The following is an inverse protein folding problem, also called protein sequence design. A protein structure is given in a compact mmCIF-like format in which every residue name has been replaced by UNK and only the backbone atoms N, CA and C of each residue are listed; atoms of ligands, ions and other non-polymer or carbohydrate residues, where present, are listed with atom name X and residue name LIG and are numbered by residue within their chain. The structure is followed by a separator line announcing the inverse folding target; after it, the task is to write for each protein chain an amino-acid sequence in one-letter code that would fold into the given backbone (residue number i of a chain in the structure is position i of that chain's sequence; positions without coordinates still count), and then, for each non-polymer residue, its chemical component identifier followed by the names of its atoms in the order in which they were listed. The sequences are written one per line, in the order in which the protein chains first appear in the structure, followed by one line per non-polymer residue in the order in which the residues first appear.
data_IF_253912948008
#
_entry.id   IF_253912948008
#
_cell.length_a   1.000
_cell.length_b   1.000
_cell.length_c   1.000
_cell.angle_alpha   90.00
_cell.angle_beta   90.00
_cell.angle_gamma   90.00
#
_symmetry.space_group_name_H-M   'P 1'
#
loop_
_entity.id
_entity.type
_entity.pdbx_description
1 polymer ?
#
# COMPACT_ATOMS: atom_id res chain seq x y z
N UNK A 1 110.04 -26.42 183.90
CA UNK A 1 110.25 -26.05 182.39
C UNK A 1 108.97 -24.89 181.70
N UNK A 2 108.79 -24.01 181.74
CA UNK A 2 107.88 -23.19 181.13
C UNK A 2 107.77 -22.97 179.82
N UNK A 3 109.34 -23.61 179.18
CA UNK A 3 109.53 -23.25 177.25
C UNK A 3 108.90 -24.08 176.49
N UNK A 4 108.02 -24.94 176.42
CA UNK A 4 107.32 -25.83 176.12
C UNK A 4 106.21 -25.50 175.19
N UNK A 5 105.71 -24.90 176.49
CA UNK A 5 103.92 -24.35 176.52
C UNK A 5 103.78 -22.72 175.15
N UNK A 6 105.50 -22.48 175.04
CA UNK A 6 105.08 -21.05 174.16
C UNK A 6 105.40 -21.64 172.38
N UNK A 7 105.97 -22.90 172.07
CA UNK A 7 105.76 -23.58 171.50
C UNK A 7 104.86 -24.28 170.27
N UNK A 8 104.12 -24.80 171.21
CA UNK A 8 102.50 -25.35 170.70
C UNK A 8 101.67 -24.19 170.92
N UNK A 9 101.72 -22.88 170.97
CA UNK A 9 100.95 -21.56 171.33
C UNK A 9 101.17 -20.85 169.70
N UNK A 10 102.49 -20.99 169.46
CA UNK A 10 102.84 -20.25 167.81
C UNK A 10 102.24 -21.26 166.72
N UNK A 11 102.32 -22.99 167.17
CA UNK A 11 101.78 -23.36 165.64
C UNK A 11 100.68 -23.60 165.78
N UNK A 12 99.50 -23.31 166.70
CA UNK A 12 98.29 -23.81 166.45
C UNK A 12 97.50 -22.03 166.41
N UNK A 13 98.66 -21.11 166.29
CA UNK A 13 98.47 -20.02 166.02
C UNK A 13 98.53 -19.67 164.28
N UNK A 14 99.56 -20.56 163.71
CA UNK A 14 99.61 -20.93 162.20
C UNK A 14 99.23 -21.41 161.57
N UNK A 15 98.55 -22.71 162.35
CA UNK A 15 97.52 -23.24 162.12
C UNK A 15 95.74 -22.76 161.43
N UNK A 16 95.62 -21.86 162.79
CA UNK A 16 94.30 -21.11 162.52
C UNK A 16 94.16 -20.09 161.40
N UNK A 17 95.39 -19.37 161.30
CA UNK A 17 95.90 -18.62 160.00
C UNK A 17 95.64 -19.09 158.62
N UNK A 18 95.97 -20.18 158.14
CA UNK A 18 95.97 -21.49 157.70
C UNK A 18 94.65 -21.43 156.99
N UNK A 19 93.97 -22.03 158.09
CA UNK A 19 92.77 -22.80 157.91
C UNK A 19 91.68 -21.16 157.48
N UNK A 20 91.81 -20.44 158.14
CA UNK A 20 91.27 -18.86 157.99
C UNK A 20 91.44 -18.64 156.53
N UNK A 21 92.44 -18.82 156.22
CA UNK A 21 93.51 -18.00 154.78
C UNK A 21 92.58 -19.42 153.96
N UNK A 22 92.56 -20.59 153.83
CA UNK A 22 91.62 -21.45 152.91
C UNK A 22 90.11 -21.22 153.29
N UNK A 23 89.31 -21.03 154.01
CA UNK A 23 88.03 -20.90 154.20
C UNK A 23 87.80 -19.33 153.39
N UNK A 24 88.99 -18.51 153.04
CA UNK A 24 88.76 -17.33 152.62
C UNK A 24 88.82 -17.35 151.32
N UNK A 25 89.86 -18.01 150.45
CA UNK A 25 89.82 -18.83 149.32
C UNK A 25 89.27 -19.33 149.12
N UNK A 26 88.43 -20.68 149.90
CA UNK A 26 86.83 -21.49 149.46
C UNK A 26 86.01 -20.51 149.31
N UNK A 27 85.98 -19.41 149.93
CA UNK A 27 84.87 -18.53 149.94
C UNK A 27 84.52 -17.54 148.43
N UNK A 28 85.72 -17.10 148.44
CA UNK A 28 85.96 -16.35 147.17
C UNK A 28 85.67 -17.16 146.09
N UNK A 29 86.19 -18.14 146.45
CA UNK A 29 85.94 -19.31 145.18
C UNK A 29 84.47 -19.77 145.01
N UNK A 30 83.92 -19.73 146.07
CA UNK A 30 82.43 -19.76 146.16
C UNK A 30 82.06 -18.72 145.70
N UNK A 31 82.23 -17.43 145.80
CA UNK A 31 81.70 -16.06 145.15
C UNK A 31 81.79 -16.12 143.98
N UNK A 32 82.87 -16.54 143.56
CA UNK A 32 83.01 -16.49 141.81
C UNK A 32 82.34 -17.14 141.17
N UNK A 33 82.47 -18.76 141.69
CA UNK A 33 81.14 -19.77 140.83
C UNK A 33 79.48 -18.73 141.20
N UNK A 34 79.42 -18.85 142.20
CA UNK A 34 77.75 -18.07 142.31
C UNK A 34 78.11 -16.91 141.49
N UNK A 35 78.66 -16.21 141.06
CA UNK A 35 78.54 -14.96 140.29
C UNK A 35 78.73 -15.23 138.97
N UNK A 36 79.34 -16.46 138.24
CA UNK A 36 79.11 -17.07 137.43
C UNK A 36 78.09 -17.88 137.28
N UNK A 37 77.25 -18.40 138.19
CA UNK A 37 76.09 -19.22 137.69
C UNK A 37 75.36 -18.00 137.73
N UNK A 38 75.13 -17.32 138.75
CA UNK A 38 74.24 -16.26 138.61
C UNK A 38 74.41 -15.46 137.30
N UNK A 39 75.07 -15.31 136.74
CA UNK A 39 75.45 -14.37 135.00
C UNK A 39 74.85 -15.64 133.96
N UNK A 40 75.25 -16.81 134.40
CA UNK A 40 75.00 -17.59 133.24
C UNK A 40 73.39 -17.53 133.14
N UNK A 41 72.54 -17.63 134.49
CA UNK A 41 71.28 -17.47 134.95
C UNK A 41 70.41 -16.63 134.23
N UNK A 42 70.84 -15.30 134.55
CA UNK A 42 70.85 -14.25 133.86
C UNK A 42 70.84 -13.79 132.71
N UNK A 43 71.79 -14.52 132.03
CA UNK A 43 71.85 -14.62 130.20
C UNK A 43 70.64 -15.94 129.69
N UNK A 44 70.57 -17.11 130.65
CA UNK A 44 69.54 -17.68 129.84
C UNK A 44 68.19 -17.12 130.35
N UNK A 45 67.98 -16.22 130.87
CA UNK A 45 67.10 -15.96 131.80
C UNK A 45 66.46 -14.99 130.37
N UNK A 46 67.82 -13.64 130.11
CA UNK A 46 67.29 -13.04 128.92
C UNK A 46 67.39 -13.26 127.47
N UNK A 47 67.84 -14.97 127.51
CA UNK A 47 67.58 -15.49 126.62
C UNK A 47 65.97 -15.80 125.67
N UNK A 48 65.49 -16.57 127.55
CA UNK A 48 64.19 -16.76 127.52
C UNK A 48 63.09 -15.91 127.22
N UNK A 49 63.50 -14.63 127.95
CA UNK A 49 62.93 -13.45 127.89
C UNK A 49 62.96 -13.54 126.49
N UNK A 50 64.11 -12.78 125.53
CA UNK A 50 64.05 -12.76 124.08
C UNK A 50 63.34 -13.60 123.02
N UNK A 51 63.54 -14.95 123.48
CA UNK A 51 62.60 -15.95 122.66
C UNK A 51 61.34 -15.91 123.07
N UNK A 52 60.91 -15.86 124.28
CA UNK A 52 59.24 -15.10 124.82
C UNK A 52 58.97 -14.03 123.59
N UNK A 53 59.32 -12.87 123.62
CA UNK A 53 59.37 -11.88 123.11
C UNK A 53 59.46 -11.85 121.58
N UNK A 54 59.96 -12.95 121.17
CA UNK A 54 59.76 -13.17 119.81
C UNK A 54 58.77 -13.90 119.07
N UNK A 55 58.51 -15.34 119.98
CA UNK A 55 57.35 -15.98 120.50
C UNK A 55 56.05 -15.46 120.33
N UNK A 56 55.77 -13.96 121.13
CA UNK A 56 54.86 -13.43 121.09
C UNK A 56 54.50 -12.80 119.55
N UNK A 57 55.77 -11.97 119.03
CA UNK A 57 55.64 -11.18 117.92
C UNK A 57 55.02 -12.47 117.26
N UNK A 58 55.87 -13.47 116.55
CA UNK A 58 55.56 -14.65 115.61
C UNK A 58 54.30 -14.69 116.23
N UNK A 59 53.79 -15.16 117.05
CA UNK A 59 52.45 -15.32 117.49
C UNK A 59 51.05 -13.84 117.04
N UNK A 60 51.37 -12.70 117.30
CA UNK A 60 50.51 -11.85 116.78
C UNK A 60 50.69 -11.82 115.57
N UNK A 61 51.88 -12.20 114.65
CA UNK A 61 51.96 -12.16 113.48
C UNK A 61 51.22 -12.97 112.45
N UNK A 62 51.31 -14.18 113.53
CA UNK A 62 50.51 -16.00 112.75
C UNK A 62 48.90 -15.35 112.74
N UNK A 63 48.63 -14.54 113.81
CA UNK A 63 47.08 -14.58 114.49
C UNK A 63 46.65 -13.44 112.85
N UNK A 64 46.94 -12.31 112.96
CA UNK A 64 47.01 -10.86 112.09
C UNK A 64 47.11 -11.72 110.21
N UNK A 65 47.82 -12.94 109.90
CA UNK A 65 48.30 -13.60 108.89
C UNK A 65 46.88 -14.52 108.65
N UNK A 66 46.28 -14.92 109.80
CA UNK A 66 44.84 -15.95 109.44
C UNK A 66 43.83 -15.72 109.49
N UNK A 67 43.82 -14.11 110.03
CA UNK A 67 42.74 -12.79 109.85
C UNK A 67 42.57 -12.38 108.64
N UNK A 68 43.83 -12.45 108.06
CA UNK A 68 43.93 -11.57 106.67
C UNK A 68 43.49 -12.82 105.48
N UNK A 69 44.07 -14.20 106.03
CA UNK A 69 43.62 -15.26 104.74
C UNK A 69 42.51 -15.39 104.91
N UNK A 70 41.49 -15.54 106.28
CA UNK A 70 40.05 -15.71 106.21
C UNK A 70 39.85 -14.58 105.86
N UNK A 71 39.75 -13.22 105.64
CA UNK A 71 39.38 -12.42 104.75
C UNK A 71 39.35 -12.43 103.07
N UNK A 72 40.69 -12.98 102.95
CA UNK A 72 40.60 -12.87 101.10
C UNK A 72 39.70 -14.14 101.08
N UNK A 73 39.84 -15.30 101.99
CA UNK A 73 38.99 -16.59 101.21
C UNK A 73 37.34 -16.01 101.46
N UNK A 74 37.03 -15.32 102.09
CA UNK A 74 35.81 -14.72 101.87
C UNK A 74 35.12 -14.08 100.89
N UNK A 75 35.83 -12.68 101.02
CA UNK A 75 36.09 -12.30 99.72
C UNK A 75 36.40 -12.78 98.42
N UNK A 76 37.36 -13.96 97.92
CA UNK A 76 37.68 -15.11 97.05
C UNK A 76 36.04 -15.50 97.04
N UNK A 77 35.23 -16.27 97.70
CA UNK A 77 33.75 -16.59 97.87
C UNK A 77 32.61 -15.66 97.69
N UNK A 78 33.30 -14.90 97.96
CA UNK A 78 31.77 -13.53 97.24
C UNK A 78 31.77 -13.08 95.70
N UNK A 79 33.57 -12.94 95.45
CA UNK A 79 33.64 -12.79 94.44
C UNK A 79 33.09 -13.80 93.20
N UNK A 80 33.52 -15.05 93.45
CA UNK A 80 32.94 -16.25 92.83
C UNK A 80 31.56 -16.55 92.61
N UNK A 81 31.11 -15.86 93.68
CA UNK A 81 29.43 -16.19 93.53
C UNK A 81 29.42 -15.34 92.75
N UNK A 82 29.82 -14.04 93.08
CA UNK A 82 28.79 -13.28 92.50
C UNK A 82 29.52 -13.34 91.11
N UNK A 83 30.78 -13.41 90.56
CA UNK A 83 30.57 -13.72 89.08
C UNK A 83 29.62 -15.43 88.12
N UNK A 84 29.51 -15.78 89.26
CA UNK A 84 28.67 -16.85 89.24
C UNK A 84 26.98 -16.91 88.51
N UNK A 85 26.45 -15.65 89.59
CA UNK A 85 25.25 -14.95 89.26
C UNK A 85 25.12 -13.81 88.18
N UNK A 86 26.57 -13.02 87.96
CA UNK A 86 26.89 -12.72 86.78
C UNK A 86 26.29 -13.45 85.54
N UNK A 87 27.06 -14.32 85.16
CA UNK A 87 27.09 -15.41 84.51
C UNK A 87 26.00 -16.04 84.14
N UNK A 88 25.30 -16.57 85.24
CA UNK A 88 23.44 -17.00 84.88
C UNK A 88 22.81 -16.15 84.56
N UNK A 89 22.58 -14.26 85.12
CA UNK A 89 22.09 -13.50 84.48
C UNK A 89 21.95 -13.19 83.15
N UNK A 90 23.33 -13.08 82.58
CA UNK A 90 24.06 -12.91 81.70
C UNK A 90 23.57 -14.14 80.36
N UNK A 91 23.39 -15.21 80.85
CA UNK A 91 22.39 -16.34 80.20
C UNK A 91 21.29 -16.19 80.10
N UNK A 92 20.70 -15.64 81.08
CA UNK A 92 19.08 -15.14 81.30
C UNK A 92 18.93 -14.30 79.90
N UNK A 93 19.78 -13.43 80.13
CA UNK A 93 19.49 -12.24 79.05
C UNK A 93 19.63 -12.57 77.82
N UNK A 94 20.47 -13.45 77.52
CA UNK A 94 21.05 -13.91 76.02
C UNK A 94 19.88 -15.12 75.45
N UNK A 95 19.22 -15.61 76.39
CA UNK A 95 18.26 -16.47 76.08
C UNK A 95 17.17 -16.01 75.62
N UNK A 96 16.35 -14.72 76.62
CA UNK A 96 15.38 -13.69 76.32
C UNK A 96 15.37 -12.78 75.03
N UNK A 97 17.12 -12.47 74.67
CA UNK A 97 17.53 -11.84 73.35
C UNK A 97 16.73 -13.01 72.34
N UNK A 98 17.86 -14.20 72.40
CA UNK A 98 17.07 -14.94 71.70
C UNK A 98 15.76 -15.72 71.02
N UNK A 99 15.37 -15.98 72.46
CA UNK A 99 13.71 -15.99 72.06
C UNK A 99 12.86 -14.60 71.17
N UNK A 100 13.20 -13.18 71.60
CA UNK A 100 12.65 -12.63 71.25
C UNK A 100 13.12 -12.13 69.59
N UNK A 101 13.73 -12.91 69.31
CA UNK A 101 14.51 -12.15 68.05
C UNK A 101 14.03 -13.85 66.79
N UNK A 102 14.00 -14.52 67.55
CA UNK A 102 12.92 -15.85 66.95
C UNK A 102 11.71 -15.15 66.67
N UNK A 103 11.29 -15.00 67.91
CA UNK A 103 10.21 -14.50 67.81
C UNK A 103 9.23 -13.12 66.61
N UNK A 104 10.28 -12.61 66.49
CA UNK A 104 10.34 -11.25 65.91
C UNK A 104 10.74 -11.82 64.41
N UNK A 105 11.57 -12.30 63.82
CA UNK A 105 11.82 -13.21 62.85
C UNK A 105 10.59 -13.68 62.22
N UNK A 106 9.91 -14.98 62.91
CA UNK A 106 8.22 -15.65 62.79
C UNK A 106 7.45 -14.73 62.64
N UNK A 107 7.16 -13.47 62.72
CA UNK A 107 6.20 -12.39 63.19
C UNK A 107 6.51 -12.13 61.62
N UNK A 108 7.79 -11.32 61.06
CA UNK A 108 8.60 -10.91 59.86
C UNK A 108 8.00 -11.55 58.74
N UNK A 109 8.25 -13.25 58.90
CA UNK A 109 8.06 -13.70 58.01
C UNK A 109 6.91 -14.05 57.60
N UNK A 110 5.83 -14.31 58.39
CA UNK A 110 4.55 -14.51 58.53
C UNK A 110 3.83 -13.22 57.59
N UNK A 111 4.13 -11.89 58.02
CA UNK A 111 3.76 -10.85 57.46
C UNK A 111 4.69 -10.44 55.58
N UNK A 112 5.87 -11.14 55.68
CA UNK A 112 6.26 -11.37 54.23
C UNK A 112 5.22 -12.36 53.56
N UNK A 113 4.74 -12.89 54.08
CA UNK A 113 4.32 -14.67 52.95
C UNK A 113 3.17 -14.07 52.59
N UNK A 114 2.42 -13.28 54.05
CA UNK A 114 0.96 -12.37 53.57
C UNK A 114 0.98 -11.37 52.69
N UNK A 115 2.11 -10.54 52.55
CA UNK A 115 1.94 -9.75 51.50
C UNK A 115 2.57 -10.39 50.00
N UNK A 116 3.03 -11.19 50.08
CA UNK A 116 3.49 -11.77 49.09
C UNK A 116 2.17 -12.71 48.23
N UNK A 117 1.37 -13.08 49.02
CA UNK A 117 -0.09 -14.21 48.91
C UNK A 117 -0.78 -12.76 48.19
N UNK A 118 -1.19 -11.39 49.11
CA UNK A 118 -1.77 -10.32 48.32
C UNK A 118 -1.13 -10.23 47.30
N UNK A 119 -0.03 -9.92 46.80
CA UNK A 119 0.32 -9.41 46.00
C UNK A 119 0.29 -10.56 44.83
N UNK A 120 0.48 -11.66 44.86
CA UNK A 120 -0.32 -12.49 43.55
C UNK A 120 -1.29 -12.25 43.74
N UNK A 121 -2.14 -12.71 44.59
CA UNK A 121 -3.60 -12.35 44.06
C UNK A 121 -4.26 -11.35 43.35
N UNK A 122 -3.30 -9.90 43.46
CA UNK A 122 -3.28 -8.66 42.78
C UNK A 122 -3.44 -9.06 41.43
N UNK A 123 -2.01 -9.51 41.05
CA UNK A 123 -1.05 -9.94 39.96
C UNK A 123 -2.54 -11.12 38.76
N UNK A 124 -2.89 -12.31 39.75
CA UNK A 124 -3.94 -12.64 38.91
C UNK A 124 -5.19 -12.34 38.59
N UNK A 125 -6.22 -11.29 38.96
CA UNK A 125 -6.94 -10.58 38.88
C UNK A 125 -6.68 -9.62 38.03
N UNK A 126 -5.24 -9.00 37.78
CA UNK A 126 -5.08 -8.08 37.05
C UNK A 126 -4.42 -9.11 35.45
N UNK A 127 -4.27 -9.95 35.86
CA UNK A 127 -3.82 -11.23 34.44
C UNK A 127 -5.58 -11.26 33.93
N UNK A 128 -6.29 -11.67 34.51
CA UNK A 128 -7.62 -12.09 33.83
C UNK A 128 -8.55 -10.81 33.72
N UNK A 129 -8.02 -9.58 34.26
CA UNK A 129 -8.56 -8.45 33.74
C UNK A 129 -8.25 -7.93 32.13
N UNK A 130 -7.17 -7.82 32.42
CA UNK A 130 -6.25 -7.39 30.81
C UNK A 130 -6.55 -8.39 29.84
N UNK A 131 -6.90 -9.91 30.52
CA UNK A 131 -7.33 -11.40 29.57
C UNK A 131 -8.93 -10.52 28.74
N UNK A 132 -9.47 -10.45 29.58
CA UNK A 132 -10.74 -10.02 29.35
C UNK A 132 -11.06 -8.69 28.45
N UNK A 133 -10.17 -8.16 28.87
CA UNK A 133 -10.13 -6.25 28.28
C UNK A 133 -9.16 -6.80 26.91
N UNK A 134 -8.17 -7.48 26.87
CA UNK A 134 -7.48 -7.25 25.45
C UNK A 134 -8.47 -8.73 24.50
N UNK A 135 -9.08 -9.35 25.25
CA UNK A 135 -10.05 -10.75 24.09
C UNK A 135 -11.42 -9.38 23.71
N UNK A 136 -12.04 -8.59 24.08
CA UNK A 136 -13.00 -7.72 24.13
C UNK A 136 -12.60 -6.78 23.02
N UNK A 137 -10.61 -6.31 23.06
CA UNK A 137 -10.75 -4.95 22.24
C UNK A 137 -10.67 -6.26 20.71
N UNK A 138 -9.94 -7.68 20.72
CA UNK A 138 -10.01 -8.28 19.48
C UNK A 138 -11.45 -8.35 18.78
N UNK A 139 -12.10 -8.30 19.71
CA UNK A 139 -14.04 -8.84 19.01
C UNK A 139 -14.07 -7.26 18.59
N UNK A 140 -13.95 -6.64 19.19
CA UNK A 140 -13.93 -4.90 18.43
C UNK A 140 -13.46 -4.85 16.97
N UNK A 141 -12.08 -4.76 17.41
CA UNK A 141 -11.40 -5.07 15.93
C UNK A 141 -11.93 -6.15 15.07
N UNK A 142 -12.06 -7.44 15.15
CA UNK A 142 -12.78 -8.27 14.28
C UNK A 142 -13.92 -7.83 13.48
N UNK A 143 -15.14 -6.88 14.32
CA UNK A 143 -16.27 -6.45 14.05
C UNK A 143 -16.16 -5.09 13.23
N UNK A 144 -15.10 -4.13 13.16
CA UNK A 144 -14.58 -3.38 12.62
C UNK A 144 -13.75 -3.53 11.27
N UNK A 145 -12.63 -4.84 11.27
CA UNK A 145 -12.56 -5.50 10.22
C UNK A 145 -13.03 -5.96 9.00
N UNK A 146 -14.86 -6.56 9.50
CA UNK A 146 -15.74 -7.39 8.94
C UNK A 146 -16.32 -6.03 8.05
N UNK A 147 -16.69 -4.99 8.87
CA UNK A 147 -17.58 -3.75 8.46
C UNK A 147 -16.79 -3.12 6.93
N UNK A 148 -15.49 -2.97 7.30
CA UNK A 148 -14.55 -2.15 6.75
C UNK A 148 -14.69 -3.14 5.15
N UNK A 149 -14.32 -4.52 5.23
CA UNK A 149 -14.55 -5.27 4.26
C UNK A 149 -15.37 -5.78 3.35
N UNK A 150 -16.72 -5.15 4.37
CA UNK A 150 -18.36 -4.87 3.70
C UNK A 150 -18.44 -3.65 2.55
N UNK A 151 -17.97 -2.43 3.49
CA UNK A 151 -17.97 -0.84 2.83
C UNK A 151 -17.18 -1.38 1.50
N UNK A 152 -16.06 -1.95 1.54
CA UNK A 152 -15.22 -1.84 0.57
C UNK A 152 -15.81 -2.38 -0.54
N UNK A 153 -16.93 -3.43 -0.50
CA UNK A 153 -17.49 -4.29 -1.47
C UNK A 153 -18.48 -3.69 -2.04
N UNK A 154 -19.24 -2.80 -0.84
CA UNK A 154 -20.48 -2.05 -1.34
C UNK A 154 -19.81 -0.88 -1.83
N UNK A 155 -18.61 -0.10 -2.11
CA UNK A 155 -17.67 1.01 -2.76
C UNK A 155 -17.69 0.38 -3.70
N UNK A 156 -16.51 -0.95 -3.81
CA UNK A 156 -16.50 -1.64 -5.05
C UNK A 156 -18.15 -1.49 -6.44
N UNK A 157 -18.82 -2.42 -5.56
CA UNK A 157 -20.37 -2.22 -6.18
C UNK A 157 -20.89 -0.95 -6.70
N UNK A 158 -21.21 -0.23 -6.33
CA UNK A 158 -21.05 1.29 -6.26
C UNK A 158 -20.66 2.13 -7.86
N UNK A 159 -19.11 1.77 -7.50
CA UNK A 159 -18.11 2.19 -8.78
C UNK A 159 -18.52 1.41 -9.94
N UNK A 160 -18.32 0.24 -9.98
CA UNK A 160 -18.74 -0.27 -11.18
C UNK A 160 -20.31 -0.18 -11.36
N UNK A 161 -21.14 0.03 -10.79
CA UNK A 161 -22.61 0.66 -10.97
C UNK A 161 -22.56 2.29 -11.46
N UNK A 162 -21.71 2.89 -11.44
CA UNK A 162 -21.19 4.49 -11.92
C UNK A 162 -20.24 4.57 -12.86
N UNK A 163 -19.29 3.73 -13.04
CA UNK A 163 -19.15 3.33 -14.72
C UNK A 163 -19.43 2.84 -15.56
N UNK A 164 -20.46 1.61 -15.62
CA UNK A 164 -21.15 1.36 -16.67
C UNK A 164 -22.86 1.34 -16.37
N UNK A 165 -22.75 2.78 -15.71
CA UNK A 165 -24.34 3.88 -15.71
C UNK A 165 -24.96 2.44 -14.86
N UNK A 166 -26.39 3.29 -15.09
CA UNK A 166 -28.10 2.58 -14.03
C UNK A 166 -27.87 1.39 -15.04
N UNK A 167 -28.47 0.57 -14.34
CA UNK A 167 -28.69 -0.72 -15.18
C UNK A 167 -30.50 -0.46 -16.12
N UNK A 168 -30.78 0.78 -16.12
CA UNK A 168 -31.40 1.08 -16.95
C UNK A 168 -31.19 0.92 -18.29
N UNK A 169 -29.63 2.41 -17.67
CA UNK A 169 -29.03 3.42 -18.79
C UNK A 169 -28.24 1.97 -19.27
N UNK A 170 -27.87 0.78 -19.17
CA UNK A 170 -27.29 -0.17 -19.42
C UNK A 170 -28.24 -0.99 -20.71
N UNK A 171 -29.64 -0.83 -20.10
CA UNK A 171 -30.82 -1.41 -21.17
C UNK A 171 -30.78 -0.35 -22.09
N UNK A 172 -30.49 0.80 -21.96
CA UNK A 172 -30.94 1.50 -23.42
C UNK A 172 -29.80 1.35 -24.38
N UNK A 173 -28.48 1.68 -23.48
CA UNK A 173 -27.58 1.10 -24.62
C UNK A 173 -27.50 -0.13 -25.55
N UNK A 174 -28.20 -0.79 -24.76
CA UNK A 174 -28.20 -2.52 -25.42
C UNK A 174 -28.93 -2.06 -26.64
N UNK A 175 -30.46 -1.37 -26.46
CA UNK A 175 -31.16 -1.25 -27.16
C UNK A 175 -31.04 -0.92 -28.22
N UNK A 176 -30.22 0.72 -28.33
CA UNK A 176 -29.49 1.63 -29.02
C UNK A 176 -28.29 0.85 -29.98
N UNK A 177 -27.72 -0.52 -29.75
CA UNK A 177 -26.89 -0.99 -30.05
C UNK A 177 -27.78 -2.02 -31.02
N UNK A 178 -28.47 -2.94 -30.42
CA UNK A 178 -29.30 -3.82 -31.64
C UNK A 178 -29.88 -2.90 -32.03
N UNK A 179 -30.65 -1.88 -31.84
CA UNK A 179 -31.64 -0.63 -33.20
C UNK A 179 -30.04 -0.11 -34.35
N UNK A 180 -29.34 0.33 -33.57
CA UNK A 180 -27.77 0.71 -35.14
C UNK A 180 -27.57 -0.85 -35.58
N UNK A 181 -27.74 -1.84 -35.06
CA UNK A 181 -27.24 -3.24 -35.74
C UNK A 181 -28.24 -3.48 -36.82
N UNK A 182 -29.40 -3.18 -36.37
CA UNK A 182 -30.56 -3.59 -37.37
C UNK A 182 -30.57 -2.34 -38.77
N UNK A 183 -30.64 -1.19 -37.80
CA UNK A 183 -30.64 0.16 -39.20
C UNK A 183 -29.41 -0.25 -39.88
N UNK A 184 -28.28 -0.60 -39.35
CA UNK A 184 -26.93 -0.64 -40.53
C UNK A 184 -27.44 -1.99 -41.31
N UNK A 185 -28.11 -3.07 -41.06
CA UNK A 185 -28.22 -3.67 -42.11
C UNK A 185 -29.37 -3.58 -42.90
N UNK A 186 -30.81 -3.13 -42.42
CA UNK A 186 -31.71 -2.26 -43.42
C UNK A 186 -31.03 -1.29 -44.59
N UNK A 187 -29.88 -0.45 -43.92
CA UNK A 187 -28.86 0.29 -44.79
C UNK A 187 -28.10 -0.47 -45.97
N UNK A 188 -27.33 -1.30 -45.54
CA UNK A 188 -26.82 -2.16 -46.47
C UNK A 188 -27.69 -2.87 -47.46
N UNK A 189 -29.37 -3.51 -46.99
CA UNK A 189 -30.08 -3.67 -47.80
C UNK A 189 -30.62 -2.74 -48.78
N UNK A 190 -30.68 -1.58 -48.16
CA UNK A 190 -31.69 -0.91 -49.24
C UNK A 190 -30.21 0.10 -50.46
N UNK A 191 -29.21 -0.34 -49.68
CA UNK A 191 -27.66 0.11 -51.11
C UNK A 191 -27.85 -1.16 -52.11
N UNK A 192 -27.60 -2.19 -51.73
CA UNK A 192 -27.91 -3.44 -52.73
C UNK A 192 -29.21 -3.39 -53.23
N UNK A 193 -30.38 -2.95 -53.19
CA UNK A 193 -31.11 -2.35 -53.66
C UNK A 193 -31.05 -1.22 -54.61
N UNK A 194 -30.76 -0.10 -54.41
CA UNK A 194 -30.96 1.03 -55.33
C UNK A 194 -29.68 0.61 -56.43
N UNK A 195 -28.57 -0.12 -56.19
CA UNK A 195 -27.55 -0.72 -56.98
C UNK A 195 -28.05 -1.51 -57.98
N UNK A 196 -29.14 -2.96 -57.55
CA UNK A 196 -29.62 -3.11 -58.57
C UNK A 196 -30.75 -2.86 -59.84
N UNK A 197 -31.99 -1.30 -58.63
CA UNK A 197 -32.56 -0.82 -59.45
C UNK A 197 -31.36 0.14 -60.36
N UNK A 198 -30.42 0.81 -60.21
CA UNK A 198 -29.52 1.36 -61.14
C UNK A 198 -29.08 0.72 -62.37
N UNK A 199 -28.41 -0.81 -62.11
CA UNK A 199 -28.23 -1.93 -62.94
C UNK A 199 -29.14 -2.17 -64.15
N UNK A 200 -30.69 -1.90 -63.39
CA UNK A 200 -31.79 -2.37 -64.55
C UNK A 200 -32.45 -0.59 -65.07
N UNK A 201 -32.30 0.17 -64.62
CA UNK A 201 -32.33 1.27 -65.01
C UNK A 201 -31.54 1.53 -66.51
N UNK A 202 -30.01 1.26 -66.04
CA UNK A 202 -29.45 1.32 -66.86
C UNK A 202 -29.65 0.06 -68.41
N UNK A 203 -29.54 -0.96 -68.43
CA UNK A 203 -30.29 -1.94 -69.23
C UNK A 203 -31.13 -1.32 -69.73
N UNK A 204 -32.36 -1.00 -68.76
CA UNK A 204 -33.37 -0.19 -69.75
C UNK A 204 -33.01 0.50 -71.05
N UNK A 205 -32.43 1.81 -70.49
CA UNK A 205 -31.99 2.60 -70.92
C UNK A 205 -30.94 2.33 -72.71
N UNK A 206 -29.87 1.42 -72.34
CA UNK A 206 -29.76 0.41 -73.32
C UNK A 206 -30.10 -0.05 -74.25
N UNK A 207 -31.24 -0.72 -73.65
CA UNK A 207 -32.03 -1.42 -74.41
C UNK A 207 -32.96 -0.80 -75.43
N UNK A 208 -33.83 0.80 -74.71
CA UNK A 208 -34.56 1.32 -75.81
C UNK A 208 -32.99 2.09 -76.81
N UNK A 209 -32.53 2.50 -76.19
CA UNK A 209 -31.34 2.74 -77.58
C UNK A 209 -31.24 1.91 -78.28
N UNK A 210 -31.09 0.31 -78.31
CA UNK A 210 -31.11 0.06 -79.08
C UNK A 210 -32.07 -0.77 -80.29
N UNK A 211 -33.05 -0.57 -79.49
CA UNK A 211 -34.43 -0.54 -80.01
C UNK A 211 -34.27 0.58 -81.56
N UNK A 212 -34.23 1.75 -80.54
CA UNK A 212 -34.47 3.08 -81.49
C UNK A 212 -33.46 2.78 -82.71
N UNK A 213 -32.06 1.97 -82.29
CA UNK A 213 -31.33 1.74 -83.99
C UNK A 213 -31.69 1.09 -84.71
N UNK A 214 -32.23 0.00 -84.17
CA UNK A 214 -33.16 -0.93 -85.11
C UNK A 214 -34.14 -0.61 -85.52
N UNK A 215 -34.91 0.22 -84.91
CA UNK A 215 -36.26 0.85 -85.59
C UNK A 215 -35.61 1.84 -87.05
N UNK A 216 -34.53 2.48 -86.93
CA UNK A 216 -34.09 3.25 -87.77
C UNK A 216 -33.29 2.38 -88.78
N UNK A 217 -32.75 1.21 -88.54
CA UNK A 217 -32.24 0.58 -89.63
C UNK A 217 -33.13 0.07 -90.13
N UNK A 218 -34.70 -0.31 -89.53
CA UNK A 218 -35.71 -0.80 -90.35
C UNK A 218 -36.34 0.23 -91.24
N UNK A 219 -36.78 1.20 -90.63
CA UNK A 219 -36.93 2.45 -91.83
C UNK A 219 -36.36 2.43 -92.96
N UNK A 220 -34.69 2.38 -93.07
CA UNK A 220 -34.00 2.40 -94.31
C UNK A 220 -33.92 1.14 -95.15
N UNK A 221 -34.34 0.57 -94.44
CA UNK A 221 -34.32 -0.89 -94.86
C UNK A 221 -35.47 -0.72 -95.82
N UNK A 222 -36.75 -0.54 -95.34
CA UNK A 222 -37.80 -0.14 -96.11
C UNK A 222 -37.39 0.47 -97.41
N UNK A 223 -37.02 1.84 -96.78
CA UNK A 223 -37.15 2.77 -98.07
C UNK A 223 -36.17 2.15 -98.96
N UNK A 224 -35.21 1.65 -98.66
CA UNK A 224 -33.86 0.48 -99.79
C UNK A 224 -34.88 -0.12 -100.69
N UNK A 225 -35.95 -1.12 -100.06
CA UNK A 225 -36.39 -2.44 -100.40
C UNK A 225 -37.32 -1.47 -101.41
N UNK A 226 -38.33 -0.71 -101.33
CA UNK A 226 -39.37 0.55 -102.22
C UNK A 226 -38.49 0.55 -102.92
N UNK A 227 -37.06 1.51 -102.53
CA UNK A 227 -36.76 1.90 -104.32
C UNK A 227 -36.26 0.79 -104.87
N UNK A 228 -35.79 -0.65 -104.55
CA UNK A 228 -35.50 -1.83 -105.28
C UNK A 228 -36.56 -1.88 -106.14
N UNK A 229 -37.87 -1.71 -105.39
CA UNK A 229 -39.37 -2.56 -105.83
C UNK A 229 -39.20 -1.38 -106.81
N UNK A 230 -39.21 -0.03 -107.12
CA UNK A 230 -39.96 0.77 -108.17
C UNK A 230 -38.44 0.64 -109.29
N UNK A 231 -37.08 0.48 -108.94
CA UNK A 231 -36.40 0.19 -110.40
C UNK A 231 -36.55 -1.25 -111.13
N UNK A 232 -36.95 -2.25 -110.28
CA UNK A 232 -37.65 -3.09 -110.41
C UNK A 232 -38.62 -3.15 -111.64
N UNK A 233 -39.47 -3.04 -110.85
CA UNK A 233 -40.83 -2.15 -112.07
C UNK A 233 -40.86 -1.85 -113.17
N UNK A 234 -39.66 -0.71 -112.78
CA UNK A 234 -39.42 -0.02 -114.14
C UNK A 234 -38.34 -0.78 -115.38
N UNK A 235 -37.42 -1.33 -115.03
CA UNK A 235 -37.11 -2.26 -115.88
C UNK A 235 -37.99 -3.75 -116.30
N UNK A 236 -39.40 -3.63 -115.83
CA UNK A 236 -40.14 -4.72 -116.22
C UNK A 236 -41.49 -3.86 -117.22
N UNK A 237 -40.53 -2.47 -118.05
CA UNK A 237 -41.70 -1.83 -118.57
C UNK A 237 -41.38 -2.29 -120.29
N UNK A 238 -41.98 -2.70 -121.12
CA UNK A 238 -42.21 -2.88 -122.36
C UNK A 238 -41.90 -1.93 -123.44
N UNK A 239 -40.53 -1.30 -123.55
CA UNK A 239 -40.02 0.24 -123.92
C UNK A 239 -41.01 -0.14 -125.48
N UNK A 240 -41.26 -0.67 -126.43
CA UNK A 240 -41.44 -0.54 -127.55
C UNK A 240 -42.86 -0.16 -127.49
N UNK A 241 -43.94 -1.07 -126.51
CA UNK A 241 -44.93 0.31 -126.26
C UNK A 241 -45.23 1.37 -125.48
N UNK A 242 -44.19 1.46 -125.10
CA UNK A 242 -43.79 2.87 -124.22
C UNK A 242 -43.58 3.87 -125.67
N UNK A 243 -42.94 3.46 -126.24
CA UNK A 243 -42.39 4.72 -127.28
C UNK A 243 -43.42 4.62 -128.29
N UNK A 244 -44.18 3.55 -128.46
CA UNK A 244 -45.71 4.07 -129.14
C UNK A 244 -46.39 5.04 -128.95
N UNK A 245 -46.85 4.29 -127.58
CA UNK A 245 -47.68 5.80 -126.66
C UNK A 245 -47.39 7.02 -126.44
N UNK A 246 -45.59 7.28 -126.51
CA UNK A 246 -45.14 8.26 -126.41
C UNK A 246 -45.19 8.92 -127.76
N UNK A 247 -44.97 8.51 -129.16
CA UNK A 247 -44.43 9.33 -130.51
C UNK A 247 -46.68 9.17 -130.08
N UNK A 248 -47.57 8.33 -130.13
CA UNK A 248 -48.65 9.22 -130.40
C UNK A 248 -49.30 10.35 -129.74
N UNK A 249 -48.64 10.25 -128.85
CA UNK A 249 -48.87 11.72 -127.59
C UNK A 249 -48.25 12.44 -128.01
N UNK A 250 -47.06 12.73 -128.90
CA UNK A 250 -46.45 13.77 -129.08
C UNK A 250 -46.83 14.16 -130.57
N UNK A 251 -47.58 13.33 -131.39
CA UNK A 251 -48.15 13.52 -132.59
C UNK A 251 -49.53 14.21 -132.34
N UNK A 252 -50.06 14.29 -131.21
CA UNK A 252 -51.43 14.87 -131.42
C UNK A 252 -51.13 16.87 -130.24
N UNK A 253 -51.63 17.35 -130.83
CA UNK A 253 -51.98 18.90 -130.82
C UNK A 253 -52.02 19.16 -129.10
N UNK A 254 -51.20 20.35 -127.94
CA UNK A 254 -51.46 20.48 -126.92
C UNK A 254 -52.33 20.87 -126.14
N UNK A 255 -53.71 21.08 -126.58
CA UNK A 255 -54.91 20.73 -126.47
C UNK A 255 -55.80 19.75 -126.99
N UNK A 256 -55.36 18.81 -127.32
CA UNK A 256 -56.69 17.50 -127.86
C UNK A 256 -56.86 16.65 -126.58
N UNK A 257 -57.83 16.63 -126.45
CA UNK A 257 -58.21 15.52 -125.64
C UNK A 257 -58.07 14.17 -125.41
N UNK A 258 -57.47 13.92 -126.95
CA UNK A 258 -56.50 12.56 -127.06
C UNK A 258 -55.56 12.67 -126.46
N UNK A 259 -54.50 13.80 -126.26
CA UNK A 259 -53.69 13.91 -125.77
C UNK A 259 -53.80 13.68 -124.33
N UNK A 260 -54.52 14.33 -123.94
CA UNK A 260 -54.78 14.26 -121.93
C UNK A 260 -55.32 12.85 -121.84
N UNK A 261 -56.39 12.40 -122.30
CA UNK A 261 -56.87 10.42 -122.21
C UNK A 261 -55.21 9.90 -122.14
N UNK A 262 -54.38 10.09 -123.21
CA UNK A 262 -52.42 9.77 -123.18
C UNK A 262 -51.89 9.57 -121.70
N UNK A 263 -52.55 10.92 -121.45
CA UNK A 263 -51.26 11.47 -120.25
C UNK A 263 -51.32 10.56 -118.70
N UNK A 264 -53.10 9.63 -118.51
CA UNK A 264 -52.94 8.70 -117.25
C UNK A 264 -52.12 7.57 -117.58
N UNK A 265 -51.99 7.09 -119.61
CA UNK A 265 -51.84 5.80 -119.84
C UNK A 265 -49.68 5.87 -119.18
N UNK A 266 -49.38 7.19 -120.15
CA UNK A 266 -47.98 7.26 -120.04
C UNK A 266 -47.66 7.45 -117.82
N UNK A 267 -48.58 7.96 -117.63
CA UNK A 267 -48.14 8.53 -115.55
C UNK A 267 -48.44 6.93 -115.42
N UNK A 268 -48.87 5.91 -115.78
CA UNK A 268 -49.12 4.71 -115.43
C UNK A 268 -47.80 3.47 -115.55
N UNK A 269 -47.63 3.59 -116.90
CA UNK A 269 -46.44 3.58 -117.69
C UNK A 269 -44.78 3.72 -116.84
N UNK A 270 -44.72 4.91 -117.12
CA UNK A 270 -43.48 5.49 -116.61
C UNK A 270 -43.73 5.64 -115.12
N UNK A 271 -44.90 5.37 -114.32
CA UNK A 271 -45.00 5.71 -112.56
C UNK A 271 -45.03 6.83 -112.05
N UNK A 272 -45.63 8.13 -112.57
CA UNK A 272 -45.59 9.36 -112.56
C UNK A 272 -45.75 10.06 -110.93
N UNK A 273 -44.92 10.13 -110.32
CA UNK A 273 -45.24 10.15 -108.67
C UNK A 273 -46.17 11.82 -108.45
N UNK A 274 -46.26 12.50 -107.53
CA UNK A 274 -47.22 13.75 -107.50
C UNK A 274 -45.70 14.96 -107.97
N UNK A 275 -44.97 14.85 -107.81
CA UNK A 275 -44.06 15.39 -108.34
C UNK A 275 -43.68 15.75 -110.08
N UNK A 276 -43.80 14.71 -110.16
CA UNK A 276 -43.75 14.24 -111.79
C UNK A 276 -44.80 15.23 -112.53
N UNK A 277 -45.98 14.95 -111.96
CA UNK A 277 -47.15 15.76 -112.30
C UNK A 277 -47.27 17.42 -112.72
N UNK A 278 -46.56 17.79 -111.03
CA UNK A 278 -45.93 19.24 -111.13
C UNK A 278 -45.09 20.00 -112.18
N UNK A 279 -44.65 18.71 -112.32
CA UNK A 279 -43.46 19.34 -113.29
C UNK A 279 -43.71 19.41 -114.98
N UNK A 280 -44.92 18.31 -115.05
CA UNK A 280 -45.69 18.87 -116.44
C UNK A 280 -46.76 19.91 -116.20
N UNK A 281 -47.16 19.84 -115.37
CA UNK A 281 -48.01 21.41 -115.64
C UNK A 281 -47.07 22.86 -115.48
N UNK A 282 -46.59 22.90 -115.11
CA UNK A 282 -44.79 23.90 -115.11
C UNK A 282 -44.55 23.82 -116.84
N UNK A 283 -44.09 22.41 -116.95
CA UNK A 283 -43.99 22.60 -118.38
C UNK A 283 -44.36 22.92 -119.50
N UNK A 284 -45.84 22.67 -119.39
CA UNK A 284 -47.00 22.63 -120.38
C UNK A 284 -47.46 24.57 -120.58
N UNK A 285 -46.75 25.23 -119.59
CA UNK A 285 -46.90 26.60 -120.07
C UNK A 285 -45.45 27.40 -120.73
N UNK A 286 -44.41 27.03 -120.52
CA UNK A 286 -43.79 27.24 -121.71
C UNK A 286 -43.55 26.59 -122.93
N UNK A 287 -44.07 27.43 -123.92
CA UNK A 287 -44.30 27.33 -125.35
C UNK A 287 -42.86 26.42 -125.72
N UNK A 288 -43.70 25.55 -126.92
CA UNK A 288 -42.83 24.54 -127.32
C UNK A 288 -41.92 24.97 -128.09
N UNK A 289 -40.94 24.65 -127.88
CA UNK A 289 -39.44 24.65 -128.45
C UNK A 289 -38.09 25.33 -127.86
N UNK A 290 -38.60 26.15 -127.01
CA UNK A 290 -37.60 26.64 -125.95
C UNK A 290 -36.62 25.68 -124.86
N UNK A 291 -37.92 24.28 -124.76
CA UNK A 291 -37.63 23.51 -123.73
C UNK A 291 -36.03 22.01 -124.06
N UNK A 292 -36.00 22.37 -125.46
CA UNK A 292 -34.82 21.47 -125.70
C UNK A 292 -32.94 22.09 -125.40
N UNK A 293 -33.39 23.53 -125.49
CA UNK A 293 -31.98 24.65 -125.89
C UNK A 293 -31.62 24.61 -124.15
N UNK A 294 -32.29 24.17 -122.96
CA UNK A 294 -32.00 23.61 -121.84
C UNK A 294 -31.45 22.48 -121.47
N UNK A 295 -31.27 22.06 -122.04
CA UNK A 295 -31.04 20.56 -122.34
C UNK A 295 -29.65 20.07 -122.92
N UNK A 296 -29.66 20.91 -123.27
CA UNK A 296 -27.86 20.85 -123.83
C UNK A 296 -26.84 21.43 -123.33
N UNK A 297 -25.59 21.03 -122.62
CA UNK A 297 -24.72 21.48 -121.67
C UNK A 297 -23.56 22.02 -122.15
N UNK A 298 -24.04 23.82 -121.97
CA UNK A 298 -22.38 24.76 -122.51
C UNK A 298 -21.96 24.64 -120.87
N UNK A 299 -20.51 24.68 -120.74
CA UNK A 299 -19.75 23.79 -119.65
C UNK A 299 -18.94 24.99 -119.25
N UNK A 300 -18.36 24.64 -118.25
CA UNK A 300 -17.19 25.39 -117.59
C UNK A 300 -16.72 26.87 -116.77
N UNK A 301 -16.51 26.31 -115.33
CA UNK A 301 -15.49 27.78 -114.61
C UNK A 301 -16.81 28.76 -114.36
N UNK A 302 -16.50 28.86 -112.70
CA UNK A 302 -15.00 28.54 -111.61
C UNK A 302 -15.37 29.33 -110.54
N UNK A 303 -15.31 28.79 -109.60
CA UNK A 303 -14.64 29.90 -108.36
C UNK A 303 -15.49 30.58 -107.49
N UNK A 304 -16.35 30.34 -106.21
CA UNK A 304 -15.54 30.26 -104.86
C UNK A 304 -15.71 31.82 -104.37
N UNK A 305 -15.80 31.85 -103.22
CA UNK A 305 -16.08 31.54 -101.62
C UNK A 305 -16.78 32.64 -100.74
N UNK A 306 -17.23 32.36 -99.91
CA UNK A 306 -17.28 33.64 -98.62
C UNK A 306 -18.49 33.56 -97.70
N UNK A 307 -17.87 33.36 -95.81
CA UNK A 307 -18.87 33.24 -94.84
C UNK A 307 -19.45 34.49 -94.42
N UNK A 308 -20.46 34.93 -93.60
CA UNK A 308 -19.96 35.59 -91.98
C UNK A 308 -20.83 34.39 -91.38
N UNK A 309 -19.88 35.02 -90.37
CA UNK A 309 -20.14 34.77 -88.67
C UNK A 309 -21.50 35.56 -88.16
N UNK A 310 -22.16 35.34 -87.45
CA UNK A 310 -22.54 36.00 -85.96
C UNK A 310 -23.81 35.18 -84.90
N UNK A 311 -23.40 34.18 -83.62
CA UNK A 311 -22.63 34.75 -82.16
C UNK A 311 -23.89 34.81 -81.73
N UNK A 312 -24.22 34.17 -80.36
CA UNK A 312 -24.55 35.08 -79.24
C UNK A 312 -24.46 34.07 -77.96
N UNK A 313 -24.05 34.58 -76.77
CA UNK A 313 -23.24 34.16 -75.64
C UNK A 313 -24.43 34.41 -74.61
N UNK A 314 -24.41 33.45 -73.71
CA UNK A 314 -24.36 33.46 -72.41
C UNK A 314 -24.50 32.18 -71.64
N UNK A 315 -23.59 32.21 -70.44
CA UNK A 315 -23.74 31.90 -68.80
C UNK A 315 -23.97 30.32 -68.30
N UNK A 316 -22.81 29.54 -67.61
CA UNK A 316 -22.92 28.47 -66.24
C UNK A 316 -22.12 27.82 -66.98
N UNK A 317 -20.87 27.97 -65.85
CA UNK A 317 -20.49 27.29 -64.79
C UNK A 317 -20.78 26.13 -64.60
N UNK A 318 -20.62 25.65 -63.78
CA UNK A 318 -19.07 24.89 -63.33
C UNK A 318 -18.54 23.49 -62.68
N UNK A 319 -17.33 23.30 -62.71
CA UNK A 319 -16.48 22.59 -62.52
C UNK A 319 -16.76 21.16 -62.21
N UNK A 320 -15.88 19.81 -62.51
CA UNK A 320 -15.87 19.20 -62.04
C UNK A 320 -13.85 18.74 -61.81
N UNK A 321 -13.27 17.96 -60.71
CA UNK A 321 -13.31 17.30 -59.73
C UNK A 321 -12.09 17.46 -58.84
N UNK A 322 -11.39 17.89 -57.57
CA UNK A 322 -10.08 17.53 -57.57
C UNK A 322 -10.04 16.54 -56.33
N UNK A 323 -9.28 15.62 -56.04
CA UNK A 323 -8.92 15.67 -54.43
C UNK A 323 -7.66 16.29 -53.96
N UNK A 324 -7.21 16.66 -52.82
CA UNK A 324 -6.12 16.66 -51.76
C UNK A 324 -6.40 15.82 -50.58
N UNK A 325 -5.48 15.07 -51.04
CA UNK A 325 -4.43 14.60 -49.58
C UNK A 325 -4.03 15.41 -48.75
N UNK A 326 -3.19 14.65 -47.71
CA UNK A 326 -2.63 15.12 -46.40
C UNK A 326 -3.18 16.27 -45.35
N UNK A 327 -2.43 15.87 -43.86
CA UNK A 327 -2.24 15.14 -43.34
C UNK A 327 -2.23 15.62 -42.10
N UNK A 328 -1.94 14.58 -40.43
CA UNK A 328 -3.03 14.73 -39.00
C UNK A 328 -2.27 15.93 -38.36
N UNK A 329 -2.34 16.20 -37.54
CA UNK A 329 -2.08 17.55 -36.58
C UNK A 329 -2.94 17.17 -34.72
N UNK A 330 -1.79 16.29 -33.96
CA UNK A 330 -1.67 16.20 -32.77
C UNK A 330 -3.27 16.41 -31.64
N UNK A 331 -3.03 15.04 -31.16
CA UNK A 331 -4.08 14.91 -29.88
C UNK A 331 -3.54 16.11 -28.31
N UNK A 332 -4.04 17.00 -27.91
CA UNK A 332 -4.87 17.60 -26.58
C UNK A 332 -3.99 16.86 -25.69
N UNK A 333 -3.04 16.57 -24.67
CA UNK A 333 -2.21 16.27 -23.84
C UNK A 333 -2.65 16.85 -22.39
N UNK A 334 -2.66 16.22 -21.77
CA UNK A 334 -2.68 16.65 -19.55
C UNK A 334 -3.79 17.92 -19.49
N UNK A 335 -4.35 17.47 -18.46
CA UNK A 335 -5.22 18.20 -17.73
C UNK A 335 -5.03 17.33 -16.58
N UNK A 336 -3.74 17.83 -15.52
CA UNK A 336 -3.11 17.00 -14.59
C UNK A 336 -4.08 17.43 -13.20
N UNK A 337 -4.80 16.31 -12.83
CA UNK A 337 -5.34 16.45 -11.67
C UNK A 337 -4.58 16.26 -10.38
N UNK A 338 -3.95 17.34 -9.68
CA UNK A 338 -3.22 17.47 -8.56
C UNK A 338 -4.11 17.26 -7.80
N UNK A 339 -3.14 15.92 -6.95
CA UNK A 339 -3.92 15.60 -5.80
C UNK A 339 -3.13 16.32 -4.57
N UNK A 340 -4.17 17.42 -3.76
CA UNK A 340 -3.81 18.33 -2.77
C UNK A 340 -3.73 17.80 -1.83
N UNK A 341 -2.50 16.45 -1.48
CA UNK A 341 -2.33 15.96 -0.04
C UNK A 341 -2.16 17.43 0.90
N UNK A 342 -2.76 17.70 1.80
CA UNK A 342 -3.01 18.46 2.52
C UNK A 342 -2.98 17.60 4.37
N UNK A 343 -1.32 17.95 4.09
CA UNK A 343 -1.41 17.21 5.80
C UNK A 343 -0.45 18.70 6.50
N UNK A 344 -0.97 19.01 7.33
CA UNK A 344 -0.21 20.19 8.34
C UNK A 344 -1.13 20.23 9.14
N UNK A 345 -0.51 20.17 10.65
CA UNK A 345 -1.51 20.39 11.98
C UNK A 345 -2.07 19.33 12.56
N UNK A 346 -0.73 18.91 13.88
CA UNK A 346 -0.72 19.45 14.70
C UNK A 346 -2.07 20.00 15.85
N UNK A 347 -2.24 19.41 16.44
CA UNK A 347 -3.19 19.45 17.61
C UNK A 347 -2.73 18.59 18.46
N UNK A 348 -1.56 18.97 19.58
CA UNK A 348 -1.82 18.41 21.20
C UNK A 348 -2.88 19.29 21.89
N UNK A 349 -3.45 18.35 22.85
CA UNK A 349 -4.04 18.90 23.97
C UNK A 349 -4.15 17.37 24.91
N UNK A 350 -2.87 18.11 25.76
CA UNK A 350 -2.87 18.00 27.08
C UNK A 350 -3.98 16.89 27.65
N UNK A 351 -3.72 15.95 28.37
CA UNK A 351 -3.93 15.30 29.31
C UNK A 351 -4.44 16.75 30.40
N UNK A 352 -5.29 16.64 31.58
CA UNK A 352 -5.10 16.79 32.95
C UNK A 352 -5.15 14.73 33.82
N UNK A 353 -3.77 14.86 34.51
CA UNK A 353 -3.78 14.57 35.37
C UNK A 353 -4.46 15.09 36.71
N UNK A 354 -5.07 13.74 37.55
CA UNK A 354 -5.67 13.91 38.90
C UNK A 354 -6.52 14.65 39.74
N UNK A 355 -7.32 14.12 40.32
CA UNK A 355 -7.29 14.09 42.09
C UNK A 355 -8.73 12.88 42.49
N UNK A 356 -7.82 12.29 42.92
CA UNK A 356 -8.42 11.38 44.13
C UNK A 356 -9.05 12.47 45.09
N UNK A 357 -10.01 12.47 45.54
CA UNK A 357 -10.98 12.68 46.89
C UNK A 357 -11.62 11.54 47.75
N UNK A 358 -10.33 11.41 48.53
CA UNK A 358 -11.25 10.34 49.99
C UNK A 358 -12.46 11.41 50.62
N UNK A 359 -13.12 10.57 50.60
CA UNK A 359 -14.10 11.45 51.88
C UNK A 359 -14.20 9.67 52.42
N UNK A 360 -14.16 10.47 53.95
CA UNK A 360 -13.83 9.67 55.29
C UNK A 360 -15.59 9.35 55.84
#
# INVERSE_FOLDING_TARGET
GYREQASTAASQQVARETALQRVREERDACERKQAQHTALIGMLEAQVAEQKMERDKLQTTLEDREKTARGLQTERKEAVHGRQVAEEEARRCREEVEEATRASNVRVEAARQETTRIHQKETDVLKVFYGKKSAAAHKILEVRERECADLRKSLQAVRRELELGSPEDRQFFEFAAKQSSRDALVDREIERREQALQKLAAGMRSRDLEIKRLEGELVAAREQASKLGHIQRREDVNMDYLKSIVVKYLSFPPESTERDSLLPVLATLLQFEAEDYEALDTGAQKTAWSFWEDLLPSAVTAVAPANPLQATSAAGQHSMPNHKKMTPAKPATLGEIQVSARAQGAGEHRRPARRTSLQF
#
